data_IF_649005662019
#
_entry.id   IF_649005662019
#
_cell.length_a   1.000
_cell.length_b   1.000
_cell.length_c   1.000
_cell.angle_alpha   90.00
_cell.angle_beta   90.00
_cell.angle_gamma   90.00
#
_symmetry.space_group_name_H-M   'P 1'
#
loop_
_entity.id
_entity.type
_entity.pdbx_description
1 polymer ?
#
# COMPACT_ATOMS: atom_id res chain seq x y z
N UNK A 1 -21.98 4.06 14.83
CA UNK A 1 -20.97 4.70 14.13
C UNK A 1 -21.30 4.36 12.50
N UNK A 2 -21.20 5.52 11.53
CA UNK A 2 -21.55 5.02 9.91
C UNK A 2 -20.68 3.62 9.20
N UNK A 3 -20.88 3.02 8.30
CA UNK A 3 -20.08 1.83 8.23
C UNK A 3 -19.29 2.49 6.81
N UNK A 4 -17.91 1.75 6.71
CA UNK A 4 -17.64 2.47 5.59
C UNK A 4 -18.36 2.76 4.39
N UNK A 5 -19.17 2.03 3.60
CA UNK A 5 -19.98 2.48 2.90
C UNK A 5 -21.09 3.46 2.64
N UNK A 6 -21.55 3.63 3.85
CA UNK A 6 -22.19 4.88 4.05
C UNK A 6 -21.24 6.02 3.91
N UNK A 7 -20.05 6.26 4.15
CA UNK A 7 -19.24 7.39 4.12
C UNK A 7 -19.06 7.58 2.72
N UNK A 8 -18.15 6.37 2.12
CA UNK A 8 -18.14 6.15 0.25
C UNK A 8 -19.37 6.65 0.11
N UNK A 9 -21.01 6.21 0.02
CA UNK A 9 -22.38 6.53 -0.89
C UNK A 9 -22.30 8.33 -0.55
N UNK A 10 -22.11 8.94 0.66
CA UNK A 10 -22.52 9.94 0.99
C UNK A 10 -20.96 10.86 0.46
N UNK A 11 -19.96 10.91 0.51
CA UNK A 11 -18.80 11.64 -0.15
C UNK A 11 -19.19 11.34 -1.77
N UNK A 12 -19.06 10.65 -2.53
CA UNK A 12 -19.40 10.09 -3.79
C UNK A 12 -20.64 11.39 -4.20
N UNK A 13 -21.55 11.60 -3.38
CA UNK A 13 -23.03 12.47 -3.39
C UNK A 13 -22.74 13.85 -3.00
N UNK A 14 -22.03 13.93 -1.80
CA UNK A 14 -21.65 15.63 -1.67
C UNK A 14 -20.23 16.36 -2.36
N UNK A 15 -19.93 15.41 -2.90
CA UNK A 15 -18.54 15.85 -3.27
C UNK A 15 -18.29 16.04 -5.20
N UNK A 16 -19.22 14.98 -5.73
CA UNK A 16 -19.18 14.83 -6.96
C UNK A 16 -18.12 14.73 -7.90
N UNK A 17 -16.84 14.47 -7.12
CA UNK A 17 -15.66 13.94 -7.40
C UNK A 17 -15.46 12.65 -7.38
N UNK A 18 -14.23 11.80 -7.75
CA UNK A 18 -13.59 10.26 -7.70
C UNK A 18 -13.08 10.23 -6.59
N UNK A 19 -13.91 9.30 -5.20
CA UNK A 19 -13.66 8.81 -4.58
C UNK A 19 -11.88 7.86 -4.30
N UNK A 20 -10.94 7.78 -4.04
CA UNK A 20 -9.80 7.40 -3.54
C UNK A 20 -9.74 6.36 -1.80
N UNK A 21 -9.95 5.45 -2.12
CA UNK A 21 -9.28 4.58 -0.65
C UNK A 21 -8.53 4.02 -0.69
N UNK A 22 -7.45 4.87 0.17
CA UNK A 22 -5.98 3.72 0.65
C UNK A 22 -6.44 2.74 1.79
N UNK A 23 -6.26 1.57 1.71
CA UNK A 23 -6.12 0.85 2.43
C UNK A 23 -5.18 0.05 2.94
N UNK A 24 -4.49 -0.53 4.29
CA UNK A 24 -3.29 -1.34 4.67
C UNK A 24 -3.63 -2.79 3.99
N UNK A 25 -4.85 -2.70 3.60
CA UNK A 25 -5.21 -4.61 2.83
C UNK A 25 -5.05 -5.51 4.02
N UNK A 26 -4.79 -5.24 5.24
CA UNK A 26 -5.21 -6.27 6.58
C UNK A 26 -6.73 -7.12 6.48
N UNK A 27 -7.84 -6.15 6.12
CA UNK A 27 -9.20 -6.36 6.25
C UNK A 27 -9.61 -7.15 4.64
N UNK A 28 -8.83 -7.01 3.84
CA UNK A 28 -9.15 -7.05 2.61
C UNK A 28 -10.14 -8.93 2.54
N UNK A 29 -9.76 -9.69 3.26
CA UNK A 29 -10.27 -11.08 3.33
C UNK A 29 -11.67 -11.31 3.57
N UNK A 30 -12.12 -10.04 4.11
CA UNK A 30 -14.03 -9.83 4.76
C UNK A 30 -14.60 -9.29 3.77
N UNK A 31 -15.76 -10.29 3.62
CA UNK A 31 -16.49 -9.96 2.52
C UNK A 31 -17.15 -8.84 2.41
N UNK A 32 -17.39 -8.01 3.67
CA UNK A 32 -18.07 -7.05 4.09
C UNK A 32 -17.19 -5.47 3.65
N UNK A 33 -15.92 -5.85 3.92
CA UNK A 33 -14.60 -4.82 3.58
C UNK A 33 -14.67 -4.46 2.51
N UNK A 34 -14.81 -5.56 1.65
CA UNK A 34 -14.90 -5.64 -0.10
C UNK A 34 -15.68 -5.21 -0.67
N UNK A 35 -16.97 -5.46 -0.16
CA UNK A 35 -18.39 -4.49 -0.38
C UNK A 35 -18.04 -3.38 -0.63
N UNK A 36 -17.60 -2.52 0.77
CA UNK A 36 -17.56 -1.40 0.91
C UNK A 36 -17.13 -1.01 -0.37
N UNK A 37 -15.69 -1.06 -0.60
CA UNK A 37 -14.11 -0.98 -1.13
C UNK A 37 -15.07 -0.82 -2.70
N UNK A 38 -15.52 -1.73 -2.93
CA UNK A 38 -16.26 -1.76 -4.34
C UNK A 38 -16.94 -0.65 -4.83
N UNK A 39 -17.61 0.12 -4.35
CA UNK A 39 -17.97 1.64 -4.20
C UNK A 39 -16.89 2.74 -4.34
N UNK A 40 -15.65 2.53 -4.23
CA UNK A 40 -14.91 3.79 -4.32
C UNK A 40 -14.39 3.47 -6.01
N UNK A 41 -13.83 4.61 -6.30
CA UNK A 41 -13.37 4.75 -7.81
C UNK A 41 -12.22 4.29 -7.82
N UNK A 42 -11.34 5.00 -7.16
CA UNK A 42 -9.80 4.12 -7.41
C UNK A 42 -9.86 3.57 -5.35
N UNK A 43 -9.07 2.32 -5.31
CA UNK A 43 -8.33 1.55 -4.37
C UNK A 43 -6.84 1.79 -4.35
N UNK A 44 -6.23 2.22 -3.40
CA UNK A 44 -4.96 1.94 -3.22
C UNK A 44 -4.48 0.86 -2.23
N UNK A 45 -4.42 -0.01 -2.43
CA UNK A 45 -3.71 -1.67 -1.56
C UNK A 45 -2.67 -1.32 -1.45
N UNK A 46 -2.03 -1.43 -0.25
CA UNK A 46 -0.63 -1.60 0.64
C UNK A 46 -0.24 -3.05 0.11
N UNK A 47 0.89 -3.33 0.00
CA UNK A 47 1.72 -4.49 -0.19
C UNK A 47 3.13 -3.95 0.03
N UNK A 48 4.08 -4.03 1.04
CA UNK A 48 4.91 -3.55 1.22
C UNK A 48 6.06 -4.49 1.60
N UNK A 49 6.00 -5.94 0.84
CA UNK A 49 6.69 -6.95 0.85
C UNK A 49 6.38 -8.07 0.21
N UNK A 50 7.18 -9.18 -0.08
CA UNK A 50 6.86 -10.07 -0.90
C UNK A 50 7.03 -11.73 0.36
N UNK A 51 7.30 -11.22 1.52
CA UNK A 51 7.27 -12.66 2.21
C UNK A 51 6.68 -11.91 3.96
N UNK A 52 6.29 -12.94 4.68
CA UNK A 52 6.12 -12.45 5.78
C UNK A 52 6.89 -11.76 6.77
N UNK A 53 8.62 -11.85 6.49
CA UNK A 53 9.51 -10.86 7.39
C UNK A 53 9.67 -9.80 6.88
N UNK A 54 9.40 -9.65 5.14
CA UNK A 54 9.19 -8.06 5.12
C UNK A 54 7.92 -7.08 5.42
N UNK A 55 6.78 -8.17 5.30
CA UNK A 55 5.82 -7.43 6.08
C UNK A 55 5.98 -7.29 7.36
N UNK A 56 6.59 -7.67 8.64
CA UNK A 56 6.97 -7.62 10.14
C UNK A 56 7.96 -6.27 10.29
N UNK A 57 8.91 -6.30 8.83
CA UNK A 57 10.13 -5.35 9.24
C UNK A 57 9.55 -3.81 9.03
N UNK A 58 8.40 -3.70 7.81
CA UNK A 58 8.10 -2.51 7.40
C UNK A 58 7.11 -2.01 7.94
N UNK A 59 5.65 -3.30 8.06
CA UNK A 59 4.83 -2.42 8.83
C UNK A 59 4.74 -2.66 9.70
N UNK A 60 5.57 -3.70 10.88
CA UNK A 60 4.90 -4.17 11.99
C UNK A 60 3.53 -4.45 12.42
N UNK A 61 2.63 -5.29 12.01
CA UNK A 61 1.49 -5.69 11.65
C UNK A 61 1.24 -6.00 14.02
N UNK A 62 0.03 -5.92 13.78
CA UNK A 62 -0.32 -6.48 14.60
C UNK A 62 -0.33 -8.36 14.89
N UNK A 63 -0.25 -8.66 16.06
CA UNK A 63 -0.11 -10.39 16.20
C UNK A 63 -1.07 -11.28 15.52
N UNK A 64 -0.81 -11.68 14.71
CA UNK A 64 -1.99 -12.73 13.90
C UNK A 64 -1.98 -12.15 12.57
N UNK A 65 -1.78 -11.30 11.95
CA UNK A 65 -2.02 -10.83 10.94
C UNK A 65 -0.34 -11.53 10.08
N UNK A 66 -1.15 -12.12 8.61
CA UNK A 66 -0.42 -13.37 8.18
C UNK A 66 -0.16 -12.68 6.57
N UNK A 67 0.88 -12.71 5.73
CA UNK A 67 1.45 -12.39 4.50
C UNK A 67 0.60 -12.89 3.50
N UNK A 68 0.34 -14.50 3.70
CA UNK A 68 -0.61 -15.01 3.17
C UNK A 68 -1.95 -14.45 3.08
N UNK A 69 -2.26 -14.22 4.09
CA UNK A 69 -4.41 -13.92 3.98
C UNK A 69 -4.16 -12.48 3.80
N UNK A 70 -2.95 -11.27 3.90
CA UNK A 70 -3.25 -10.57 2.66
C UNK A 70 -3.34 -10.42 1.55
N UNK A 71 -2.46 -11.16 0.60
CA UNK A 71 -2.32 -11.63 -0.67
C UNK A 71 -3.52 -12.06 -1.14
N UNK A 72 -4.21 -13.32 0.01
CA UNK A 72 -5.24 -13.74 -0.30
C UNK A 72 -6.42 -12.77 -0.56
N UNK A 73 -6.43 -11.61 0.38
CA UNK A 73 -7.42 -10.61 0.13
C UNK A 73 -7.63 -9.68 -0.82
N UNK A 74 -6.33 -9.39 -1.26
CA UNK A 74 -5.80 -8.64 -2.11
C UNK A 74 -6.39 -9.05 -3.78
N UNK A 75 -6.12 -10.49 -4.04
CA UNK A 75 -6.48 -11.63 -4.87
C UNK A 75 -8.10 -11.53 -5.16
N UNK A 76 -9.13 -12.15 -4.02
CA UNK A 76 -10.24 -11.84 -3.87
C UNK A 76 -10.90 -10.45 -4.63
N UNK A 77 -10.12 -9.21 -3.80
CA UNK A 77 -10.83 -7.92 -3.91
C UNK A 77 -10.57 -7.72 -5.45
N UNK A 78 -9.18 -8.24 -6.21
CA UNK A 78 -9.06 -7.97 -7.04
C UNK A 78 -10.60 -8.63 -8.65
N UNK A 79 -10.67 -9.66 -8.64
CA UNK A 79 -11.82 -10.49 -8.71
C UNK A 79 -13.13 -9.77 -8.86
N UNK A 80 -13.26 -9.21 -8.01
CA UNK A 80 -14.79 -8.59 -7.58
C UNK A 80 -14.53 -6.88 -7.99
N UNK A 81 -13.56 -6.44 -7.81
CA UNK A 81 -13.30 -5.36 -8.17
C UNK A 81 -13.03 -4.53 -9.75
N UNK A 82 -13.85 -3.70 -10.17
CA UNK A 82 -14.33 -3.26 -11.65
C UNK A 82 -13.61 -1.84 -11.90
N UNK A 83 -13.31 -1.22 -10.59
CA UNK A 83 -12.10 -0.19 -10.68
C UNK A 83 -11.12 -0.41 -11.02
N UNK A 84 -10.14 1.13 -10.49
CA UNK A 84 -8.66 1.25 -10.78
C UNK A 84 -8.25 0.64 -9.54
N UNK A 85 -7.93 -0.29 -9.37
CA UNK A 85 -6.74 -0.83 -7.96
C UNK A 85 -5.23 -0.45 -8.00
N UNK A 86 -4.76 0.11 -7.29
CA UNK A 86 -3.58 0.25 -7.42
C UNK A 86 -2.71 -0.29 -6.59
N UNK A 87 -1.68 -0.59 -6.75
CA UNK A 87 -0.85 -0.96 -5.53
C UNK A 87 0.37 -0.43 -4.93
N UNK A 88 0.08 0.24 -3.45
CA UNK A 88 1.54 0.74 -3.23
C UNK A 88 2.24 0.16 -2.21
N UNK A 89 3.49 0.66 -2.49
CA UNK A 89 4.52 -0.39 -2.18
C UNK A 89 5.75 0.62 -1.39
N UNK A 90 6.05 0.35 -0.35
CA UNK A 90 7.09 1.08 0.67
C UNK A 90 8.34 0.26 0.56
N UNK A 91 9.26 1.04 0.04
CA UNK A 91 11.00 0.29 -0.36
C UNK A 91 11.56 1.01 0.69
N UNK A 92 11.88 0.08 1.61
CA UNK A 92 12.89 0.60 3.13
C UNK A 92 14.28 0.77 3.06
N UNK A 93 14.47 -0.71 1.91
CA UNK A 93 15.63 -0.80 1.50
C UNK A 93 16.13 -1.62 0.52
N UNK A 94 16.85 -1.73 -0.69
CA UNK A 94 16.99 -2.24 -1.75
C UNK A 94 16.42 -3.75 -1.48
N UNK A 95 15.80 -4.18 -2.90
CA UNK A 95 15.23 -5.82 -2.63
C UNK A 95 16.10 -6.70 -3.11
N UNK A 96 16.61 -7.86 -2.63
CA UNK A 96 17.26 -8.99 -3.67
C UNK A 96 16.52 -9.10 -5.08
N UNK A 97 17.29 -9.58 -6.08
CA UNK A 97 16.44 -10.01 -7.55
C UNK A 97 15.77 -10.93 -7.21
N UNK A 98 15.66 -12.01 -5.98
CA UNK A 98 14.93 -12.79 -5.83
C UNK A 98 13.15 -12.40 -5.47
N UNK A 99 13.31 -11.33 -4.75
CA UNK A 99 12.27 -10.23 -3.63
C UNK A 99 11.38 -9.97 -5.06
N UNK A 100 12.50 -9.04 -6.16
CA UNK A 100 11.87 -8.13 -7.08
C UNK A 100 11.09 -9.24 -8.07
N UNK A 101 11.76 -10.26 -8.36
CA UNK A 101 11.16 -11.48 -8.86
C UNK A 101 9.71 -12.09 -8.38
N UNK A 102 9.73 -12.45 -7.50
CA UNK A 102 8.62 -12.62 -6.66
C UNK A 102 7.26 -11.28 -6.76
N UNK A 103 7.83 -10.27 -6.72
CA UNK A 103 6.77 -8.85 -6.54
C UNK A 103 6.13 -8.95 -8.27
N UNK A 104 7.41 -8.89 -9.12
CA UNK A 104 6.47 -8.90 -10.63
C UNK A 104 5.54 -10.31 -10.88
N UNK A 105 5.64 -11.46 -10.06
CA UNK A 105 5.21 -12.69 -11.05
C UNK A 105 3.92 -12.03 -9.64
N UNK A 106 3.42 -11.83 -8.82
CA UNK A 106 2.44 -11.26 -8.07
C UNK A 106 2.03 -9.82 -8.75
N UNK A 107 2.29 -9.45 -9.23
CA UNK A 107 1.75 -7.70 -10.69
C UNK A 107 1.08 -8.55 -11.54
N UNK A 108 1.84 -9.54 -12.06
CA UNK A 108 1.51 -9.81 -12.94
C UNK A 108 -0.07 -10.97 -13.13
N UNK A 109 0.18 -11.57 -11.76
CA UNK A 109 -1.24 -12.13 -11.36
C UNK A 109 -2.48 -11.32 -11.02
N UNK A 110 -2.07 -10.15 -9.81
CA UNK A 110 -3.39 -9.15 -9.54
C UNK A 110 -3.70 -8.42 -10.77
N UNK A 111 -2.65 -8.16 -11.69
CA UNK A 111 -2.81 -6.93 -12.93
C UNK A 111 -3.36 -5.55 -12.55
N UNK A 112 -3.07 -4.94 -11.78
CA UNK A 112 -3.44 -3.81 -11.15
C UNK A 112 -3.40 -2.57 -12.14
N UNK A 113 -4.09 -1.50 -12.45
CA UNK A 113 -4.05 -0.60 -12.94
C UNK A 113 -2.45 0.39 -13.00
N UNK A 114 -1.98 0.39 -11.98
CA UNK A 114 -1.04 0.87 -11.23
C UNK A 114 -0.17 0.50 -9.81
N UNK A 115 1.20 0.51 -10.13
CA UNK A 115 1.98 0.36 -9.28
C UNK A 115 2.31 2.01 -8.28
N UNK A 116 2.06 1.81 -7.22
CA UNK A 116 3.24 3.07 -6.86
C UNK A 116 3.85 3.09 -5.78
N UNK A 117 5.46 3.20 -6.41
CA UNK A 117 6.75 3.01 -5.69
C UNK A 117 6.72 3.98 -4.60
N UNK A 118 7.28 4.03 -3.13
CA UNK A 118 7.24 4.75 -1.87
C UNK A 118 8.64 4.40 -1.39
N UNK A 119 9.42 5.40 -1.36
CA UNK A 119 10.85 5.32 0.21
C UNK A 119 10.17 6.24 1.20
N UNK A 120 10.27 6.21 2.70
CA UNK A 120 10.18 6.60 4.14
C UNK A 120 10.73 8.45 3.61
N UNK A 121 10.05 9.31 3.57
CA UNK A 121 10.05 10.69 3.73
C UNK A 121 9.82 11.32 5.07
N UNK A 122 9.52 10.93 5.73
CA UNK A 122 9.78 10.82 7.49
C UNK A 122 10.02 9.79 8.34
N UNK A 123 10.62 10.68 9.68
CA UNK A 123 11.28 10.04 10.79
C UNK A 123 10.22 9.05 11.00
N UNK A 124 10.25 7.55 11.87
CA UNK A 124 9.48 6.84 12.29
C UNK A 124 9.81 7.07 13.37
N UNK A 125 8.84 6.61 14.62
CA UNK A 125 8.81 6.19 16.51
C UNK A 125 9.27 5.35 16.29
N UNK A 126 10.48 5.17 17.56
CA UNK A 126 10.98 3.55 17.66
C UNK A 126 9.95 3.43 18.65
N UNK A 127 9.42 4.14 19.72
CA UNK A 127 8.13 3.39 20.35
C UNK A 127 6.15 3.37 19.54
N UNK A 128 5.98 2.13 20.12
CA UNK A 128 4.62 2.10 19.33
C UNK A 128 3.85 3.36 20.52
N UNK A 129 4.05 4.30 19.98
CA UNK A 129 3.04 5.06 20.71
C UNK A 129 1.23 5.16 20.09
N UNK A 130 0.48 4.38 20.79
CA UNK A 130 -0.82 3.81 20.75
C UNK A 130 -1.82 5.51 20.12
N UNK A 131 -1.08 6.49 20.98
CA UNK A 131 -2.12 8.12 20.98
C UNK A 131 -1.52 8.59 19.96
N UNK A 132 -2.87 9.11 19.13
CA UNK A 132 -2.87 10.19 18.34
C UNK A 132 -1.74 10.30 17.18
N UNK A 133 -1.76 9.51 16.25
CA UNK A 133 -1.13 10.14 15.06
C UNK A 133 -1.39 12.33 14.90
N UNK A 134 -1.69 12.52 16.23
CA UNK A 134 -1.67 14.48 15.90
C UNK A 134 -0.85 14.30 15.70
N UNK A 135 -0.47 16.05 14.66
CA UNK A 135 0.28 16.73 14.94
C UNK A 135 0.63 17.73 15.99
N UNK A 136 0.84 17.19 17.21
CA UNK A 136 0.63 17.84 18.30
C UNK A 136 2.92 18.11 18.46
N UNK A 137 2.90 19.36 17.99
CA UNK A 137 3.97 20.18 18.34
C UNK A 137 5.08 20.56 19.11
N UNK A 138 4.36 19.59 20.67
CA UNK A 138 4.77 19.71 21.72
C UNK A 138 5.23 18.29 22.36
N UNK A 139 5.13 17.37 21.79
CA UNK A 139 6.01 16.22 21.84
C UNK A 139 7.15 16.24 21.18
N UNK A 140 7.98 16.53 21.43
CA UNK A 140 9.57 16.51 20.98
C UNK A 140 9.95 14.44 20.87
N UNK A 141 10.24 14.41 19.55
CA UNK A 141 10.23 12.62 19.83
C UNK A 141 11.87 12.49 20.56
N UNK A 142 11.57 11.99 21.64
CA UNK A 142 13.10 11.91 21.65
C UNK A 142 13.26 10.85 21.69
N UNK A 143 13.03 9.23 20.34
CA UNK A 143 13.28 8.43 20.04
C UNK A 143 12.74 8.73 18.84
N UNK A 144 13.30 9.25 17.67
CA UNK A 144 12.70 9.10 16.33
C UNK A 144 14.10 8.33 15.50
N UNK A 145 13.89 7.13 14.75
CA UNK A 145 14.76 6.91 14.40
C UNK A 145 14.40 7.08 12.80
N UNK A 146 15.18 8.26 12.01
CA UNK A 146 15.62 8.82 10.76
C UNK A 146 15.63 7.57 9.77
N UNK A 147 14.79 7.29 9.18
CA UNK A 147 15.04 5.87 7.78
C UNK A 147 15.55 6.70 7.12
N UNK A 148 16.87 5.93 6.31
CA UNK A 148 17.44 6.91 4.88
C UNK A 148 16.36 5.92 3.76
N UNK A 149 16.04 7.27 3.13
CA UNK A 149 15.72 6.78 1.66
C UNK A 149 16.62 6.44 0.38
N UNK A 150 15.79 5.17 0.24
CA UNK A 150 15.95 3.97 -0.80
C UNK A 150 16.53 5.44 -1.94
N UNK A 151 17.65 4.94 -2.50
CA UNK A 151 18.50 5.45 -4.02
C UNK A 151 17.01 6.17 -5.31
N UNK A 152 16.99 7.48 -5.63
CA UNK A 152 16.11 7.06 -6.85
C UNK A 152 16.58 6.65 -7.88
N UNK A 153 17.50 6.61 -8.07
CA UNK A 153 18.56 5.22 -9.24
C UNK A 153 17.65 3.93 -8.99
N UNK A 154 17.90 3.52 -7.57
CA UNK A 154 17.30 1.93 -7.37
C UNK A 154 15.89 2.24 -7.60
N UNK A 155 15.21 3.06 -6.98
CA UNK A 155 13.59 2.97 -7.32
C UNK A 155 13.28 3.06 -9.00
N UNK A 156 14.18 3.73 -9.59
CA UNK A 156 14.04 4.24 -11.11
C UNK A 156 14.38 2.68 -11.64
N UNK A 157 15.05 1.91 -11.51
CA UNK A 157 15.94 0.87 -12.16
C UNK A 157 14.80 -0.30 -11.55
N UNK A 158 14.42 -0.32 -10.80
CA UNK A 158 13.07 -1.16 -10.06
C UNK A 158 11.79 -0.77 -10.83
N UNK A 159 11.65 0.30 -10.82
CA UNK A 159 10.23 0.41 -11.70
C UNK A 159 10.30 0.62 -13.18
N UNK A 160 11.57 1.18 -13.91
CA UNK A 160 11.95 0.14 -15.25
C UNK A 160 11.37 -1.68 -15.44
N UNK A 161 12.57 -2.23 -14.58
CA UNK A 161 11.92 -3.48 -14.44
C UNK A 161 10.48 -4.28 -14.44
N UNK A 162 10.01 -3.35 -13.57
CA UNK A 162 8.67 -4.00 -13.36
C UNK A 162 7.53 -3.59 -14.73
N UNK A 163 8.03 -2.27 -14.98
CA UNK A 163 7.41 -1.66 -16.38
C UNK A 163 7.73 -2.45 -17.46
N UNK A 164 8.97 -2.97 -17.59
CA UNK A 164 9.17 -4.06 -18.93
C UNK A 164 8.62 -5.22 -19.12
N UNK A 165 8.76 -6.00 -17.92
CA UNK A 165 8.21 -7.23 -17.42
C UNK A 165 6.55 -7.57 -17.12
N UNK A 166 5.91 -6.67 -16.69
CA UNK A 166 4.52 -6.55 -16.64
C UNK A 166 3.41 -5.64 -17.18
N UNK A 167 4.25 -4.55 -18.33
CA UNK A 167 2.89 -3.67 -18.81
C UNK A 167 2.51 -2.50 -18.14
N UNK A 168 2.29 -2.85 -17.17
CA UNK A 168 1.58 -1.60 -15.62
C UNK A 168 2.54 -0.50 -15.86
N UNK A 169 1.68 0.54 -15.65
CA UNK A 169 2.17 1.78 -14.87
C UNK A 169 2.59 2.02 -13.71
N UNK A 170 4.19 2.49 -13.27
CA UNK A 170 4.17 2.65 -12.07
C UNK A 170 5.02 3.80 -12.09
N UNK A 171 4.49 4.59 -11.12
CA UNK A 171 4.32 5.71 -10.46
C UNK A 171 5.01 5.80 -9.02
N UNK A 172 6.50 6.86 -8.89
CA UNK A 172 6.61 7.31 -7.53
C UNK A 172 6.49 9.13 -8.04
N UNK A 173 7.06 9.58 -6.93
CA UNK A 173 6.73 11.56 -6.82
C UNK A 173 7.54 11.96 -7.99
N UNK A 174 8.68 11.30 -8.26
CA UNK A 174 10.18 12.31 -8.89
C UNK A 174 9.93 11.34 -10.49
N UNK A 175 8.84 10.42 -10.72
CA UNK A 175 8.86 9.61 -11.44
C UNK A 175 7.56 8.83 -12.48
N UNK A 176 7.64 8.47 -13.51
CA UNK A 176 6.47 7.43 -14.06
C UNK A 176 6.94 6.69 -15.39
N UNK A 177 6.52 5.26 -15.03
CA UNK A 177 6.99 4.68 -16.32
C UNK A 177 5.39 4.20 -16.71
#
# INVERSE_FOLDING_TARGET
MGSSREILTAAKQIAGLPTVVLTNSTFLGEPEVRSALKLADIVAAKLDGVSQDQLRRVNRPAGGIEWLDIIAGIKQFRQEYEGHLAIQTMILSPWSDEAQGKYMGLMQELRPEEIQLNTPTRGRSLTRQLETRGNDPQTAPDSVQILKPVSVDFLQAFAAKIHSSTGIAVRHRDFRF
#
